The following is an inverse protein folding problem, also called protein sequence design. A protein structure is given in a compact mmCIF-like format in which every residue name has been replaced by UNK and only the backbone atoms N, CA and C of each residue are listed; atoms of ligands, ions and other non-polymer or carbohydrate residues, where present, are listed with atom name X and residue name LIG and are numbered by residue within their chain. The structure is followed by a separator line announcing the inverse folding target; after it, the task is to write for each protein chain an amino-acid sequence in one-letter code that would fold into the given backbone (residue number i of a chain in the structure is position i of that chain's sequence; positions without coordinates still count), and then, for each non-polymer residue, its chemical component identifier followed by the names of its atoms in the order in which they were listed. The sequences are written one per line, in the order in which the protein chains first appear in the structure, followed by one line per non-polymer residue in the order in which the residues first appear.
data_IF_345844297920
#
_entry.id   IF_345844297920
#
_cell.length_a   1.000
_cell.length_b   1.000
_cell.length_c   1.000
_cell.angle_alpha   90.00
_cell.angle_beta   90.00
_cell.angle_gamma   90.00
#
_symmetry.space_group_name_H-M   'P 1'
#
loop_
_entity.id
_entity.type
_entity.pdbx_description
1 polymer ?
#
# COMPACT_ATOMS: atom_id res chain seq x y z
N UNK A 1 13.60 9.42 -20.67
CA UNK A 1 11.87 8.68 -19.48
C UNK A 1 12.05 10.13 -18.51
N UNK A 2 10.80 11.26 -18.88
CA UNK A 2 10.96 11.83 -17.59
C UNK A 2 10.56 10.91 -16.22
N UNK A 3 10.48 11.19 -15.32
CA UNK A 3 10.24 10.08 -14.24
C UNK A 3 8.88 9.88 -14.03
N UNK A 4 7.97 11.07 -14.09
CA UNK A 4 6.66 11.38 -14.11
C UNK A 4 5.87 10.23 -14.93
N UNK A 5 6.93 9.36 -15.89
CA UNK A 5 6.31 7.89 -16.62
C UNK A 5 6.58 6.86 -16.05
N UNK A 6 6.95 6.64 -14.67
CA UNK A 6 6.88 5.16 -14.15
C UNK A 6 5.35 4.89 -14.05
N UNK A 7 5.16 3.58 -15.22
CA UNK A 7 4.00 2.60 -15.02
C UNK A 7 4.31 1.89 -13.62
N UNK A 8 3.23 1.65 -13.12
CA UNK A 8 3.19 0.66 -11.88
C UNK A 8 2.46 -0.47 -11.75
N UNK A 9 2.15 -1.43 -11.72
CA UNK A 9 1.81 -2.99 -11.74
C UNK A 9 1.74 -3.36 -10.68
N UNK A 10 0.70 -4.15 -10.29
CA UNK A 10 0.64 -5.34 -8.88
C UNK A 10 0.08 -6.56 -9.45
N UNK A 11 0.43 -7.39 -8.95
CA UNK A 11 -0.12 -8.64 -8.74
C UNK A 11 -0.15 -9.31 -7.97
N UNK A 12 -1.46 -8.68 -6.58
CA UNK A 12 -1.25 -9.00 -5.02
C UNK A 12 -2.52 -10.62 -5.04
N UNK A 13 -2.47 -11.42 -4.37
CA UNK A 13 -2.52 -12.12 -4.04
C UNK A 13 -3.29 -12.54 -2.78
N UNK A 14 -5.04 -13.35 -3.22
CA UNK A 14 -5.95 -13.60 -1.86
C UNK A 14 -6.56 -15.14 -1.93
N UNK A 15 -6.63 -15.34 -0.70
CA UNK A 15 -7.85 -16.92 -0.95
C UNK A 15 -9.49 -16.49 -0.89
N UNK A 16 -10.00 -17.24 -1.44
CA UNK A 16 -11.72 -17.33 -1.26
C UNK A 16 -12.14 -19.03 -0.26
N UNK A 17 -12.23 -18.24 0.63
CA UNK A 17 -12.94 -19.49 1.05
C UNK A 17 -14.26 -19.46 1.68
N UNK A 18 -14.86 -20.58 1.34
CA UNK A 18 -16.17 -21.28 1.03
C UNK A 18 -16.77 -21.61 2.49
N UNK A 19 -17.81 -20.67 3.33
CA UNK A 19 -17.82 -21.04 4.96
C UNK A 19 -18.69 -22.53 5.00
N UNK A 20 -19.36 -22.64 3.82
CA UNK A 20 -20.50 -23.32 3.52
C UNK A 20 -20.08 -25.02 3.52
N UNK A 21 -19.30 -25.11 2.67
CA UNK A 21 -18.19 -26.29 2.88
C UNK A 21 -16.55 -26.21 3.32
N UNK A 22 -16.34 -25.71 4.50
CA UNK A 22 -15.56 -24.95 5.54
C UNK A 22 -14.06 -25.08 4.33
N UNK A 23 -13.83 -24.85 3.45
CA UNK A 23 -12.39 -24.94 1.84
C UNK A 23 -12.03 -23.93 1.54
N UNK A 24 -10.86 -23.34 1.21
CA UNK A 24 -10.20 -22.95 0.67
C UNK A 24 -10.92 -23.57 -1.13
N UNK A 25 -11.46 -22.55 -1.89
CA UNK A 25 -11.72 -22.39 -3.68
C UNK A 25 -10.67 -23.18 -4.50
N UNK A 26 -10.32 -23.89 -5.12
CA UNK A 26 -9.31 -23.91 -6.16
C UNK A 26 -10.02 -23.24 -6.84
N UNK A 27 -9.28 -21.68 -7.20
CA UNK A 27 -9.47 -20.64 -8.26
C UNK A 27 -9.19 -21.15 -10.11
N UNK A 28 -8.36 -22.15 -9.80
CA UNK A 28 -7.84 -22.50 -11.08
C UNK A 28 -8.75 -23.33 -11.95
N UNK A 29 -9.31 -24.55 -10.84
CA UNK A 29 -10.22 -24.96 -11.57
C UNK A 29 -11.90 -24.81 -11.39
N UNK A 30 -12.19 -23.23 -11.01
CA UNK A 30 -13.27 -22.03 -10.61
C UNK A 30 -13.79 -21.28 -11.73
N UNK A 31 -12.51 -20.55 -12.10
CA UNK A 31 -12.72 -19.53 -13.11
C UNK A 31 -12.17 -19.53 -14.51
N UNK A 32 -12.80 -19.31 -15.49
CA UNK A 32 -12.83 -19.35 -16.67
C UNK A 32 -11.54 -19.34 -17.46
N UNK A 33 -10.88 -17.80 -16.87
CA UNK A 33 -9.63 -17.29 -17.39
C UNK A 33 -8.71 -17.46 -16.08
N UNK A 34 -7.96 -18.76 -16.17
CA UNK A 34 -6.69 -18.46 -15.37
C UNK A 34 -5.53 -17.71 -15.18
N UNK A 35 -5.43 -16.64 -16.45
CA UNK A 35 -4.26 -16.42 -16.34
C UNK A 35 -4.94 -14.00 -16.71
N UNK A 36 -6.32 -14.22 -15.61
CA UNK A 36 -7.14 -12.78 -16.14
C UNK A 36 -6.65 -12.50 -15.66
N UNK A 37 -7.81 -10.71 -15.48
CA UNK A 37 -6.97 -9.81 -14.18
C UNK A 37 -7.81 -10.56 -12.74
N UNK A 38 -8.60 -11.35 -13.01
CA UNK A 38 -8.73 -12.22 -11.36
C UNK A 38 -9.03 -13.74 -12.04
N UNK A 39 -7.55 -14.10 -11.31
CA UNK A 39 -7.03 -15.35 -12.09
C UNK A 39 -6.48 -16.41 -10.79
N UNK A 40 -6.31 -17.26 -11.25
CA UNK A 40 -5.03 -18.47 -10.63
C UNK A 40 -3.92 -17.33 -10.64
N UNK A 41 -2.62 -17.71 -9.10
CA UNK A 41 -1.04 -18.33 -9.51
C UNK A 41 -0.75 -18.93 -9.53
N UNK A 42 0.78 -19.42 -9.57
CA UNK A 42 1.42 -20.75 -9.79
C UNK A 42 0.57 -21.90 -9.14
N UNK A 43 -0.22 -21.44 -7.72
CA UNK A 43 -0.71 -22.90 -7.36
C UNK A 43 -2.16 -22.08 -7.20
N UNK A 44 -3.01 -23.11 -7.07
CA UNK A 44 -4.78 -23.04 -7.52
C UNK A 44 -5.27 -22.48 -6.44
N UNK A 45 -5.26 -22.49 -5.01
CA UNK A 45 -5.73 -21.88 -4.43
C UNK A 45 -5.45 -20.41 -4.65
N UNK A 46 -5.10 -20.05 -4.83
CA UNK A 46 -4.43 -18.83 -4.71
C UNK A 46 -5.71 -17.42 -5.62
N UNK A 47 -6.22 -16.73 -5.46
CA UNK A 47 -6.38 -16.06 -6.64
C UNK A 47 -5.06 -14.70 -6.35
N UNK A 48 -5.05 -14.79 -7.89
CA UNK A 48 -4.13 -13.31 -8.30
C UNK A 48 -5.09 -12.43 -9.19
N UNK A 49 -4.91 -11.00 -8.77
CA UNK A 49 -5.30 -10.14 -9.28
C UNK A 49 -4.33 -9.61 -10.41
N UNK A 50 -4.90 -8.99 -11.31
CA UNK A 50 -3.68 -9.09 -12.74
C UNK A 50 -4.20 -7.55 -13.18
N UNK A 51 -4.31 -6.45 -11.94
CA UNK A 51 -4.84 -5.50 -12.70
C UNK A 51 -4.30 -4.38 -13.81
N UNK A 52 -5.02 -3.37 -15.06
CA UNK A 52 -4.18 -2.90 -15.55
C UNK A 52 -3.02 -1.70 -14.74
N UNK A 53 -2.23 -2.05 -15.33
CA UNK A 53 -1.00 -1.09 -15.00
C UNK A 53 -1.51 0.39 -15.19
N UNK A 54 -1.07 1.15 -13.97
CA UNK A 54 -1.22 2.73 -13.98
C UNK A 54 0.01 4.05 -14.06
N UNK A 55 -0.03 4.79 -14.48
CA UNK A 55 1.17 5.65 -13.78
C UNK A 55 0.75 6.37 -12.13
N UNK A 56 -0.20 6.62 -12.13
CA UNK A 56 -0.71 7.11 -10.79
C UNK A 56 -1.10 6.03 -10.03
N UNK A 57 -0.61 6.02 -8.83
CA UNK A 57 -1.25 4.60 -7.63
C UNK A 57 -2.73 4.65 -7.27
N UNK A 58 -3.25 5.70 -7.65
CA UNK A 58 -5.03 5.92 -7.61
C UNK A 58 -5.44 4.85 -8.48
N UNK A 59 -4.84 5.38 -10.01
CA UNK A 59 -5.72 4.69 -10.80
C UNK A 59 -5.45 3.22 -10.63
N UNK A 60 -3.82 2.84 -9.97
CA UNK A 60 -3.74 1.28 -10.07
C UNK A 60 -4.74 0.76 -9.05
N UNK A 61 -4.83 1.80 -7.81
CA UNK A 61 -6.02 0.91 -7.10
C UNK A 61 -7.82 0.58 -7.42
N UNK A 62 -7.72 1.70 -8.31
CA UNK A 62 -9.08 1.44 -8.79
C UNK A 62 -9.17 0.56 -9.83
N UNK A 63 -7.61 -0.08 -10.61
CA UNK A 63 -8.06 -0.82 -11.64
C UNK A 63 -8.07 -2.35 -10.42
N UNK A 64 -7.84 -2.57 -9.55
CA UNK A 64 -7.53 -3.31 -8.39
C UNK A 64 -8.84 -3.60 -7.98
N UNK A 65 -9.63 -2.75 -7.82
CA UNK A 65 -11.15 -2.27 -7.28
C UNK A 65 -11.89 -3.25 -8.88
N UNK A 66 -11.63 -2.56 -9.73
CA UNK A 66 -12.26 -3.70 -11.03
C UNK A 66 -11.76 -4.68 -10.95
N UNK A 67 -10.50 -5.20 -11.16
CA UNK A 67 -10.00 -6.78 -11.12
C UNK A 67 -10.91 -7.68 -9.90
N UNK A 68 -11.10 -7.02 -8.63
CA UNK A 68 -11.83 -7.66 -7.49
C UNK A 68 -13.28 -7.74 -8.01
N UNK A 69 -14.07 -6.35 -8.89
CA UNK A 69 -15.26 -6.82 -9.46
C UNK A 69 -15.72 -7.78 -10.23
N UNK A 70 -14.94 -8.23 -10.92
CA UNK A 70 -14.54 -9.30 -12.14
C UNK A 70 -15.19 -10.65 -11.36
N UNK A 71 -14.34 -10.57 -10.02
CA UNK A 71 -14.45 -12.36 -9.57
C UNK A 71 -15.55 -12.26 -8.83
N UNK A 72 -16.65 -11.39 -8.35
CA UNK A 72 -17.31 -11.18 -7.54
C UNK A 72 -18.36 -12.66 -8.05
N UNK A 73 -18.72 -11.89 -9.41
CA UNK A 73 -20.05 -13.09 -10.04
C UNK A 73 -19.90 -15.01 -9.92
N UNK A 74 -18.79 -15.01 -9.26
CA UNK A 74 -18.20 -16.38 -9.37
C UNK A 74 -17.81 -16.53 -8.01
N UNK A 75 -17.57 -15.74 -7.09
CA UNK A 75 -17.00 -16.45 -5.71
C UNK A 75 -17.62 -15.15 -5.14
N UNK A 76 -19.06 -14.54 -4.67
CA UNK A 76 -19.75 -13.93 -4.33
C UNK A 76 -20.18 -14.79 -2.95
N UNK A 77 -20.43 -15.68 -2.81
CA UNK A 77 -20.39 -16.41 -1.91
C UNK A 77 -19.55 -17.01 -1.08
N UNK A 78 -17.90 -16.77 -1.41
CA UNK A 78 -17.09 -17.07 -0.63
C UNK A 78 -16.60 -15.90 0.39
N UNK A 79 -15.79 -15.89 1.48
CA UNK A 79 -15.16 -14.73 2.00
C UNK A 79 -13.85 -14.72 1.29
N UNK A 80 -13.49 -13.51 1.08
CA UNK A 80 -12.07 -13.01 0.33
C UNK A 80 -11.35 -12.68 1.20
N UNK A 81 -10.44 -13.17 1.23
CA UNK A 81 -8.92 -12.83 2.72
C UNK A 81 -8.09 -12.84 1.60
N UNK A 82 -7.30 -11.41 2.48
CA UNK A 82 -5.99 -11.13 1.98
C UNK A 82 -4.78 -10.52 3.32
N UNK A 83 -3.66 -10.85 3.16
CA UNK A 83 -2.31 -11.03 4.49
C UNK A 83 -1.31 -11.69 4.38
N UNK A 84 -0.21 -11.77 5.05
CA UNK A 84 0.98 -12.16 4.69
C UNK A 84 0.53 -14.25 4.53
N UNK A 85 -0.01 -14.99 5.26
CA UNK A 85 -0.50 -16.20 6.08
C UNK A 85 -1.79 -16.41 6.32
N UNK A 86 -2.62 -16.82 5.32
CA UNK A 86 -4.27 -16.89 5.56
C UNK A 86 -4.65 -18.12 5.10
N UNK A 87 -5.35 -19.08 5.57
CA UNK A 87 -5.82 -20.33 5.50
C UNK A 87 -4.60 -20.93 5.45
N UNK A 88 -3.53 -21.24 6.23
CA UNK A 88 -2.20 -21.85 5.78
C UNK A 88 -1.66 -21.44 4.38
N UNK A 89 -2.37 -20.56 3.63
CA UNK A 89 -1.67 -20.31 2.71
C UNK A 89 -0.58 -18.86 2.59
N UNK A 90 0.72 -18.91 2.21
CA UNK A 90 1.56 -17.74 1.85
C UNK A 90 0.78 -16.82 0.60
N UNK A 91 0.42 -15.57 1.19
CA UNK A 91 0.55 -14.55 -0.13
C UNK A 91 1.23 -13.61 -0.67
N UNK A 92 1.23 -13.38 -1.93
CA UNK A 92 2.09 -12.26 -2.10
C UNK A 92 1.72 -10.85 -2.17
N UNK A 93 1.94 -9.80 -2.83
CA UNK A 93 1.73 -8.54 -2.94
C UNK A 93 2.68 -7.94 -3.93
N UNK A 94 2.82 -9.00 -4.70
CA UNK A 94 3.95 -8.51 -5.95
C UNK A 94 3.75 -6.85 -6.63
N UNK A 95 4.24 -6.19 -6.95
CA UNK A 95 4.27 -4.79 -7.09
C UNK A 95 5.37 -4.76 -8.18
N UNK A 96 4.64 -4.50 -9.57
CA UNK A 96 5.55 -4.20 -10.89
C UNK A 96 6.02 -2.89 -11.23
N UNK A 97 7.00 -2.30 -11.72
CA UNK A 97 7.97 -1.02 -12.16
C UNK A 97 7.96 -1.29 -13.71
N UNK A 98 7.46 0.11 -14.55
CA UNK A 98 7.60 -0.05 -15.71
C UNK A 98 9.46 0.64 -16.30
N UNK A 99 10.35 0.29 -15.76
CA UNK A 99 11.43 0.94 -15.77
C UNK A 99 12.48 -0.39 -15.28
N UNK A 100 13.75 -0.62 -15.86
CA UNK A 100 14.52 -1.46 -15.54
C UNK A 100 14.71 -1.55 -13.86
N UNK A 101 15.37 -2.68 -13.53
CA UNK A 101 15.57 -2.84 -12.52
C UNK A 101 17.54 -2.71 -12.39
N UNK A 102 17.89 -1.61 -11.08
CA UNK A 102 19.35 -1.43 -10.73
C UNK A 102 19.37 -2.14 -9.55
N UNK A 103 20.64 -1.67 -9.29
CA UNK A 103 21.44 -2.34 -7.95
C UNK A 103 20.62 -0.97 -6.86
N UNK A 104 20.73 -0.23 -7.32
CA UNK A 104 20.48 1.16 -6.44
C UNK A 104 19.00 1.10 -6.10
N UNK A 105 17.77 0.47 -6.61
CA UNK A 105 16.34 0.31 -6.64
C UNK A 105 16.53 -0.49 -5.90
N UNK A 106 17.08 -1.63 -5.82
CA UNK A 106 16.92 -2.56 -4.70
C UNK A 106 17.64 -2.30 -3.98
N UNK A 107 18.73 -1.57 -3.59
CA UNK A 107 18.92 -1.26 -2.09
C UNK A 107 17.76 -0.11 -1.69
N UNK A 108 17.44 0.85 -2.30
CA UNK A 108 16.46 1.53 -1.75
C UNK A 108 15.16 0.85 -1.24
N UNK A 109 14.73 -0.73 -1.99
CA UNK A 109 13.47 -1.14 -1.68
C UNK A 109 13.89 -2.29 -0.56
N UNK A 110 15.01 -2.38 -0.15
CA UNK A 110 15.56 -3.81 0.44
C UNK A 110 15.45 -3.09 1.82
N UNK A 111 16.19 -1.88 2.01
CA UNK A 111 16.44 -1.20 2.97
C UNK A 111 15.53 0.08 3.55
N UNK A 112 14.82 0.47 2.75
CA UNK A 112 13.60 1.90 3.20
C UNK A 112 12.32 1.25 2.79
N UNK A 113 11.97 0.41 1.59
CA UNK A 113 10.61 -0.17 1.73
C UNK A 113 9.93 -1.30 2.60
N UNK A 114 11.38 -2.02 2.76
CA UNK A 114 11.41 -3.21 3.99
C UNK A 114 11.09 -2.55 5.39
N UNK A 115 11.74 -1.62 5.97
CA UNK A 115 11.31 -0.89 7.27
C UNK A 115 9.76 -0.43 7.21
N UNK A 116 9.33 -0.27 6.09
CA UNK A 116 7.89 -0.05 6.17
C UNK A 116 7.11 -1.29 6.47
N UNK A 117 7.10 -2.14 5.35
CA UNK A 117 6.74 -3.21 5.50
C UNK A 117 6.97 -3.90 6.95
N UNK A 118 7.92 -4.11 7.71
CA UNK A 118 8.17 -4.41 9.14
C UNK A 118 7.49 -3.89 9.69
N UNK A 119 7.04 -2.42 10.03
CA UNK A 119 6.10 -1.78 11.00
C UNK A 119 4.48 -1.94 10.18
N UNK A 120 4.12 -2.34 9.02
CA UNK A 120 2.96 -2.49 8.27
C UNK A 120 2.41 -3.53 8.54
N UNK A 121 2.92 -4.85 8.32
CA UNK A 121 2.70 -6.32 7.71
C UNK A 121 2.32 -6.87 9.59
N UNK A 122 1.11 -7.65 9.80
CA UNK A 122 1.31 -8.54 11.50
C UNK A 122 2.35 -9.27 11.11
N UNK A 123 3.03 -8.89 12.16
CA UNK A 123 4.58 -9.69 11.99
C UNK A 123 4.50 -11.37 12.12
N UNK A 124 3.35 -12.25 13.33
CA UNK A 124 3.83 -13.33 13.21
C UNK A 124 3.16 -13.58 11.90
N UNK A 125 2.16 -13.59 11.14
CA UNK A 125 1.80 -13.73 10.19
C UNK A 125 3.05 -13.70 8.72
N UNK A 126 3.56 -12.52 8.92
CA UNK A 126 4.28 -12.02 8.32
C UNK A 126 5.80 -12.76 8.17
N UNK A 127 6.18 -13.48 9.57
CA UNK A 127 7.53 -14.27 9.69
C UNK A 127 7.04 -15.54 9.42
N UNK A 128 5.80 -16.26 9.36
CA UNK A 128 5.23 -17.54 8.46
C UNK A 128 5.58 -17.36 6.89
N UNK A 129 5.03 -16.53 6.44
CA UNK A 129 5.08 -16.79 5.28
C UNK A 129 6.49 -16.62 4.50
N UNK A 130 7.32 -15.93 4.98
CA UNK A 130 8.98 -15.97 4.63
C UNK A 130 9.81 -17.38 5.35
N UNK A 131 8.86 -17.87 6.21
CA UNK A 131 9.83 -19.20 6.46
C UNK A 131 9.31 -20.10 5.94
N UNK A 132 7.87 -20.15 5.22
CA UNK A 132 7.22 -21.64 4.68
C UNK A 132 7.90 -21.88 3.35
N UNK A 133 7.86 -22.99 3.11
CA UNK A 133 8.24 -24.00 1.90
C UNK A 133 7.11 -24.49 1.47
N UNK A 134 6.08 -24.09 0.79
CA UNK A 134 5.01 -25.52 0.05
C UNK A 134 5.91 -25.72 -0.99
N UNK A 135 5.73 -27.39 -0.84
CA UNK A 135 6.64 -27.85 -1.98
C UNK A 135 5.22 -28.76 -2.70
N UNK A 136 5.48 -28.16 -4.20
CA UNK A 136 3.90 -28.95 -4.91
C UNK A 136 3.87 -28.47 -6.52
N UNK A 137 2.82 -28.93 -7.06
CA UNK A 137 2.36 -28.34 -8.16
C UNK A 137 2.57 -26.66 -8.06
N UNK A 138 3.48 -26.10 -8.23
CA UNK A 138 3.34 -24.46 -8.33
C UNK A 138 4.01 -23.73 -6.90
N UNK A 139 4.61 -24.70 -6.18
CA UNK A 139 4.99 -24.36 -5.11
C UNK A 139 5.77 -22.92 -4.50
N UNK A 140 5.47 -22.76 -3.37
CA UNK A 140 5.73 -21.28 -2.99
C UNK A 140 7.14 -21.35 -3.01
N UNK A 141 7.82 -21.39 -3.62
CA UNK A 141 9.62 -20.79 -3.19
C UNK A 141 9.77 -20.04 -4.96
N UNK A 142 10.39 -18.77 -4.75
CA UNK A 142 11.09 -18.22 -5.23
C UNK A 142 12.12 -18.53 -6.57
N UNK A 143 12.46 -17.60 -6.99
CA UNK A 143 13.32 -18.66 -8.14
C UNK A 143 14.35 -19.58 -8.08
N UNK A 144 14.93 -18.96 -6.98
CA UNK A 144 15.97 -19.95 -6.25
C UNK A 144 15.57 -20.98 -5.26
N UNK A 145 14.60 -21.05 -4.88
CA UNK A 145 14.09 -22.28 -3.91
C UNK A 145 13.90 -22.29 -2.59
N UNK A 146 13.80 -20.80 -2.54
CA UNK A 146 13.74 -20.37 -0.78
C UNK A 146 12.44 -19.72 -0.73
N UNK A 147 12.02 -20.00 0.31
CA UNK A 147 10.48 -18.79 0.53
C UNK A 147 10.33 -17.92 0.09
N UNK A 148 9.25 -17.70 -0.11
CA UNK A 148 8.87 -15.93 -0.70
C UNK A 148 9.00 -15.15 0.28
N UNK A 149 8.97 -13.85 -0.87
CA UNK A 149 8.81 -12.39 0.14
C UNK A 149 10.21 -12.19 0.55
N UNK A 150 11.43 -12.38 0.61
CA UNK A 150 12.83 -12.10 1.25
C UNK A 150 13.26 -11.02 0.81
N UNK A 151 14.12 -10.67 1.20
CA UNK A 151 15.13 -9.36 0.33
C UNK A 151 15.84 -9.97 -0.69
N UNK A 152 15.77 -8.67 -1.59
CA UNK A 152 16.30 -8.88 -2.95
C UNK A 152 15.35 -9.76 -4.33
N UNK A 153 14.11 -10.11 -3.42
CA UNK A 153 13.10 -11.44 -4.41
C UNK A 153 13.11 -10.45 -5.32
N UNK A 154 13.48 -9.99 -6.66
CA UNK A 154 13.06 -8.99 -7.44
C UNK A 154 13.74 -10.11 -9.29
N UNK A 155 12.15 -9.88 -9.67
CA UNK A 155 12.00 -10.55 -11.00
C UNK A 155 12.11 -9.34 -11.94
N UNK A 156 13.42 -9.81 -13.11
CA UNK A 156 13.59 -8.86 -14.27
C UNK A 156 12.39 -9.25 -15.64
N UNK A 157 11.95 -8.53 -16.02
CA UNK A 157 10.84 -8.50 -16.94
C UNK A 157 11.25 -7.84 -18.43
N UNK A 158 10.61 -8.04 -19.64
CA UNK A 158 10.93 -7.37 -20.82
C UNK A 158 10.44 -6.16 -20.64
N UNK A 159 9.47 -5.61 -19.87
CA UNK A 159 9.06 -4.21 -19.52
C UNK A 159 9.41 -3.64 -18.04
N UNK A 160 10.45 -4.53 -17.78
CA UNK A 160 11.02 -3.52 -16.36
C UNK A 160 11.24 -4.77 -15.48
N UNK A 161 10.44 -4.38 -13.85
CA UNK A 161 10.99 -5.65 -13.24
C UNK A 161 9.76 -5.68 -12.30
N UNK A 162 9.65 -6.96 -11.05
CA UNK A 162 8.93 -7.07 -10.18
C UNK A 162 9.68 -7.01 -8.84
N UNK A 163 8.71 -6.46 -7.71
CA UNK A 163 9.31 -6.45 -6.73
C UNK A 163 8.21 -7.25 -5.84
N UNK A 164 8.85 -8.41 -5.41
CA UNK A 164 8.32 -9.60 -4.52
C UNK A 164 8.51 -9.79 -2.97
N UNK A 165 8.95 -8.86 -2.79
CA UNK A 165 9.28 -8.86 -0.82
C UNK A 165 7.80 -8.53 -0.12
N UNK A 166 7.44 -7.70 -0.30
CA UNK A 166 5.35 -7.43 -0.08
C UNK A 166 4.71 -8.56 0.13
N UNK A 167 3.66 -9.06 1.54
CA UNK A 167 2.75 -9.63 1.29
C UNK A 167 1.49 -9.08 0.66
N UNK A 168 0.72 -9.48 0.46
CA UNK A 168 -0.85 -9.34 0.18
C UNK A 168 -1.01 -7.95 0.85
N UNK A 169 -1.12 -7.05 0.82
CA UNK A 169 -1.31 -5.63 1.35
C UNK A 169 -2.95 -5.65 0.85
N UNK A 170 -3.61 -5.66 0.13
CA UNK A 170 -4.67 -5.84 -0.77
C UNK A 170 -5.97 -5.93 0.28
N UNK A 171 -5.82 -5.68 1.25
CA UNK A 171 -6.31 -6.01 2.72
C UNK A 171 -8.07 -4.49 2.80
N UNK A 172 -7.53 -3.43 2.15
CA UNK A 172 -8.55 -2.23 1.98
C UNK A 172 -7.85 -1.21 1.10
N UNK A 173 -9.17 -0.35 0.86
CA UNK A 173 -8.52 0.36 -0.37
C UNK A 173 -7.57 1.36 -0.09
N UNK A 174 -7.12 1.98 1.34
CA UNK A 174 -6.54 3.03 1.99
C UNK A 174 -4.98 2.29 2.19
N UNK A 175 -4.64 1.00 2.93
CA UNK A 175 -3.86 0.48 3.45
C UNK A 175 -3.34 -0.15 1.29
N UNK A 176 -3.85 -0.61 0.40
CA UNK A 176 -3.44 -0.51 -1.09
C UNK A 176 -3.02 0.87 -1.76
N UNK A 177 -3.79 1.49 -1.88
CA UNK A 177 -3.47 2.64 -1.75
C UNK A 177 -1.96 3.63 -1.94
N UNK A 178 -1.94 3.60 -0.35
CA UNK A 178 -0.78 3.72 0.69
C UNK A 178 0.73 3.09 0.40
N UNK A 179 0.26 1.65 -0.03
CA UNK A 179 1.23 0.97 -0.06
C UNK A 179 2.25 1.05 -1.77
N UNK A 180 0.66 1.50 -2.50
CA UNK A 180 1.24 1.51 -4.02
C UNK A 180 1.93 3.02 -4.06
N UNK A 181 1.74 3.59 -3.30
CA UNK A 181 1.75 5.17 -3.24
C UNK A 181 3.66 5.50 -2.83
N UNK A 182 3.86 4.57 -1.83
CA UNK A 182 4.97 4.35 -1.11
C UNK A 182 6.67 3.67 -1.44
N UNK A 183 5.68 2.73 -2.68
CA UNK A 183 6.53 1.51 -3.27
C UNK A 183 7.03 2.80 -4.56
N UNK A 184 6.24 3.12 -5.34
CA UNK A 184 6.36 4.51 -6.39
C UNK A 184 7.20 5.47 -5.89
N UNK A 185 6.98 5.81 -4.64
CA UNK A 185 7.57 7.16 -4.74
C UNK A 185 9.20 6.87 -4.34
N UNK A 186 9.51 5.55 -3.87
CA UNK A 186 10.90 5.43 -3.66
C UNK A 186 11.70 5.07 -4.70
N UNK A 187 10.88 4.29 -5.39
CA UNK A 187 11.42 3.72 -7.06
C UNK A 187 11.19 4.69 -7.93
N UNK A 188 11.01 5.41 -8.27
CA UNK A 188 10.79 7.49 -8.81
C UNK A 188 12.20 8.21 -7.82
N UNK A 189 11.90 8.18 -6.70
CA UNK A 189 12.97 9.41 -5.88
C UNK A 189 14.88 8.16 -6.48
N UNK A 190 14.80 6.84 -6.57
CA UNK A 190 15.97 6.21 -6.93
C UNK A 190 16.37 6.39 -8.28
N UNK A 191 15.47 6.59 -9.35
CA UNK A 191 15.14 6.94 -10.62
C UNK A 191 15.53 8.12 -11.14
N UNK A 192 15.88 9.03 -10.56
CA UNK A 192 15.99 10.12 -10.45
C UNK A 192 17.36 10.80 -10.18
N UNK A 193 17.73 9.84 -9.12
CA UNK A 193 18.44 10.02 -8.11
C UNK A 193 18.94 11.58 -7.35
N UNK A 194 17.73 11.19 -7.06
CA UNK A 194 16.91 12.50 -5.38
C UNK A 194 17.46 12.18 -4.59
N UNK A 195 17.69 13.55 -3.75
CA UNK A 195 18.94 13.93 -2.66
C UNK A 195 17.96 12.73 -1.59
N UNK A 196 16.98 12.31 -1.41
CA UNK A 196 16.35 11.18 -0.61
C UNK A 196 16.94 9.68 -1.14
N UNK A 197 17.17 9.96 -2.31
CA UNK A 197 17.61 8.03 -2.79
C UNK A 197 18.55 7.23 -1.51
N UNK A 198 18.78 5.98 -1.43
CA UNK A 198 19.56 5.31 -0.97
C UNK A 198 21.05 6.05 -1.22
N UNK A 199 21.47 6.04 -2.61
CA UNK A 199 22.73 6.41 -2.83
C UNK A 199 23.35 7.71 -2.22
N UNK A 200 22.11 8.62 -2.42
CA UNK A 200 22.63 10.08 -1.62
C UNK A 200 22.76 10.27 -0.05
N UNK A 201 21.71 9.26 0.89
CA UNK A 201 21.99 9.23 1.59
C UNK A 201 23.60 9.04 2.51
N UNK A 202 24.30 9.91 3.71
CA UNK A 202 25.33 9.67 3.81
C UNK A 202 25.37 8.51 5.00
N UNK A 203 26.87 8.23 5.29
CA UNK A 203 26.92 7.17 5.86
C UNK A 203 26.50 6.87 6.96
N UNK A 204 25.91 8.10 7.89
CA UNK A 204 25.39 7.89 8.89
C UNK A 204 24.31 7.56 8.89
N UNK A 205 23.04 7.64 8.11
CA UNK A 205 21.85 7.65 7.55
C UNK A 205 21.81 6.26 7.59
N UNK A 206 22.50 5.53 6.46
CA UNK A 206 22.21 4.21 6.12
C UNK A 206 22.84 3.33 7.29
N UNK A 207 24.01 3.64 8.13
CA UNK A 207 23.96 2.88 8.76
C UNK A 207 23.07 3.13 9.99
N UNK A 208 22.12 4.20 10.03
CA UNK A 208 21.13 4.34 11.19
C UNK A 208 19.78 3.83 11.07
N UNK A 209 19.62 3.21 9.51
CA UNK A 209 18.54 2.48 8.45
C UNK A 209 18.84 1.23 8.38
N UNK A 210 20.29 0.93 9.01
CA UNK A 210 20.11 -0.45 8.93
C UNK A 210 19.76 -2.14 9.54
N UNK A 211 19.58 -2.48 9.01
CA UNK A 211 19.07 -3.57 9.77
C UNK A 211 19.54 -5.23 9.53
N UNK A 212 19.12 -6.31 10.41
CA UNK A 212 19.82 -7.53 9.51
C UNK A 212 18.58 -8.24 8.87
N UNK A 213 18.84 -9.05 7.72
CA UNK A 213 17.70 -9.85 6.82
C UNK A 213 16.88 -10.50 7.92
N UNK A 214 17.66 -11.46 9.13
CA UNK A 214 16.55 -12.30 9.82
C UNK A 214 15.68 -11.44 10.51
N UNK A 215 15.60 -9.89 11.05
CA UNK A 215 14.69 -9.29 11.41
C UNK A 215 13.45 -8.96 10.95
N UNK A 216 13.49 -8.68 9.52
CA UNK A 216 12.58 -9.00 9.17
C UNK A 216 11.69 -10.78 8.67
N UNK A 217 12.44 -11.31 8.86
CA UNK A 217 12.53 -12.61 8.11
C UNK A 217 11.36 -13.37 9.79
N UNK A 218 12.04 -12.64 10.28
CA UNK A 218 10.97 -12.93 12.05
C UNK A 218 10.43 -12.58 12.55
N UNK A 219 9.77 -11.14 11.45
CA UNK A 219 8.86 -10.18 12.04
C UNK A 219 9.21 -9.42 12.79
N UNK A 220 10.16 -8.92 13.40
CA UNK A 220 10.47 -8.20 14.56
C UNK A 220 10.54 -6.38 14.21
N UNK A 221 9.32 -6.40 14.62
CA UNK A 221 8.78 -5.12 14.61
C UNK A 221 9.34 -4.09 15.26
N UNK A 222 9.64 -4.51 16.43
CA UNK A 222 10.40 -3.45 17.06
C UNK A 222 12.02 -2.77 16.79
N UNK A 223 12.06 -3.60 16.35
CA UNK A 223 13.60 -2.99 15.43
C UNK A 223 13.37 -1.83 14.08
N UNK A 224 12.14 -2.55 13.48
CA UNK A 224 11.71 -1.35 12.55
C UNK A 224 10.71 -0.08 12.78
N UNK A 225 10.50 -0.40 14.45
CA UNK A 225 9.77 1.10 14.65
C UNK A 225 10.99 2.05 15.15
N UNK A 226 12.09 1.25 15.70
CA UNK A 226 12.99 2.20 15.92
C UNK A 226 13.61 3.30 14.68
N UNK A 227 13.72 2.30 13.55
CA UNK A 227 14.58 2.72 12.06
C UNK A 227 13.50 3.44 11.68
N UNK A 228 12.04 3.73 11.77
CA UNK A 228 10.87 4.47 11.36
C UNK A 228 11.15 5.80 11.70
N UNK A 229 11.66 6.45 12.72
CA UNK A 229 12.07 7.74 13.42
C UNK A 229 12.90 8.34 12.28
N UNK A 230 14.01 7.60 11.95
CA UNK A 230 15.12 8.18 10.90
C UNK A 230 14.31 8.12 9.09
N UNK A 231 13.59 7.03 9.22
CA UNK A 231 12.97 6.71 7.99
C UNK A 231 12.17 7.37 7.68
N UNK A 232 11.41 8.42 8.30
CA UNK A 232 9.91 9.17 8.14
C UNK A 232 10.69 10.46 7.71
N UNK A 233 11.41 11.69 8.13
CA UNK A 233 11.76 12.59 7.88
C UNK A 233 12.51 12.13 6.40
N UNK A 234 12.82 11.15 5.77
CA UNK A 234 13.23 10.97 4.36
C UNK A 234 12.52 11.05 3.34
N UNK A 235 11.32 9.74 3.70
CA UNK A 235 9.85 9.87 2.89
C UNK A 235 9.56 11.00 2.46
N UNK A 236 9.47 12.07 3.88
CA UNK A 236 8.42 13.90 3.76
C UNK A 236 9.44 14.19 2.86
N UNK A 237 11.05 14.45 2.86
CA UNK A 237 11.64 15.04 2.06
C UNK A 237 11.28 14.52 0.40
N UNK A 238 11.35 13.18 -0.34
CA UNK A 238 11.30 12.45 -1.33
C UNK A 238 10.53 13.55 -2.26
N UNK A 239 11.39 13.87 -3.47
CA UNK A 239 10.85 14.34 -4.61
C UNK A 239 9.39 14.05 -4.89
N UNK A 240 9.18 13.25 -5.36
CA UNK A 240 8.28 12.86 -5.56
C UNK A 240 6.59 13.07 -4.66
N UNK A 241 6.86 13.79 -3.62
CA UNK A 241 5.80 14.48 -2.80
C UNK A 241 6.20 16.73 -2.68
N UNK A 242 7.49 17.18 -3.51
CA UNK A 242 7.53 18.16 -3.62
C UNK A 242 6.28 19.01 -4.37
N UNK A 243 5.89 20.41 -3.96
CA UNK A 243 4.83 21.17 -4.99
C UNK A 243 5.02 20.71 -6.59
N UNK A 244 4.23 20.77 -7.06
CA UNK A 244 4.42 20.75 -8.67
C UNK A 244 4.14 19.07 -9.41
N UNK A 245 4.56 17.88 -8.25
CA UNK A 245 4.60 17.10 -8.63
C UNK A 245 3.42 16.28 -8.40
N UNK A 246 3.03 15.32 -8.91
CA UNK A 246 1.49 14.39 -9.09
C UNK A 246 1.34 13.60 -7.40
N UNK A 247 2.70 13.07 -6.94
CA UNK A 247 2.52 12.67 -5.90
C UNK A 247 2.03 13.85 -4.24
N UNK A 248 2.13 14.63 -4.59
CA UNK A 248 1.81 16.06 -3.54
C UNK A 248 0.59 15.54 -2.86
N UNK A 249 -0.50 15.37 -3.74
CA UNK A 249 -1.86 15.22 -3.00
C UNK A 249 -1.68 13.43 -2.49
N UNK A 250 -0.77 12.41 -2.57
CA UNK A 250 -1.14 11.26 -2.35
C UNK A 250 -0.13 11.36 -0.86
N UNK A 251 0.27 11.97 -0.20
CA UNK A 251 1.88 12.94 0.90
C UNK A 251 0.49 12.05 2.42
N UNK A 252 -0.83 12.22 2.41
CA UNK A 252 -2.06 12.14 2.79
C UNK A 252 -1.78 10.45 3.40
N UNK A 253 -2.34 9.54 2.21
CA UNK A 253 -2.29 7.92 2.49
C UNK A 253 -0.69 7.43 3.18
N UNK A 254 0.14 8.18 3.25
CA UNK A 254 1.39 7.86 3.93
C UNK A 254 1.67 8.05 5.48
N UNK A 255 0.64 9.06 5.37
CA UNK A 255 0.86 9.45 7.13
C UNK A 255 -0.83 8.78 7.80
N UNK A 256 -2.05 8.32 6.65
CA UNK A 256 -2.78 6.83 7.07
C UNK A 256 -2.06 6.21 7.54
N UNK A 257 -0.95 5.37 6.84
CA UNK A 257 -0.14 4.21 7.66
C UNK A 257 0.68 4.49 8.84
N UNK A 258 0.63 5.39 9.21
CA UNK A 258 1.41 6.06 10.88
C UNK A 258 0.24 5.73 11.23
N UNK A 259 -1.07 6.09 11.49
CA UNK A 259 -2.46 5.49 12.25
C UNK A 259 -2.32 3.90 11.85
N UNK A 260 -2.37 2.79 10.69
CA UNK A 260 -1.98 1.80 10.48
C UNK A 260 -0.72 1.42 11.59
N UNK A 261 0.62 1.76 11.68
CA UNK A 261 1.51 1.45 12.62
C UNK A 261 1.21 1.79 13.87
N UNK A 262 0.58 2.62 14.62
CA UNK A 262 0.00 2.42 15.54
C UNK A 262 -0.87 1.34 16.15
N UNK A 263 -1.94 1.01 14.89
CA UNK A 263 -2.81 0.20 15.41
C UNK A 263 -2.23 -1.54 15.19
N UNK A 264 -0.52 -1.38 15.05
CA UNK A 264 -0.33 -3.01 14.75
C UNK A 264 0.20 -2.96 13.58
N UNK A 265 -0.22 -2.32 12.55
CA UNK A 265 -0.46 -2.81 11.47
C UNK A 265 -1.80 -3.24 10.80
N UNK A 266 -1.35 -3.49 9.65
CA UNK A 266 -2.77 -3.63 8.57
C UNK A 266 -3.49 -5.60 9.12
N UNK A 267 -4.59 -5.26 9.08
CA UNK A 267 -5.35 -6.37 9.99
C UNK A 267 -5.62 -7.18 8.66
N UNK A 268 -5.83 -8.69 8.94
CA UNK A 268 -7.06 -9.46 8.35
C UNK A 268 -8.25 -9.25 8.50
N UNK A 269 -9.14 -8.70 6.83
CA UNK A 269 -10.83 -8.65 7.22
C UNK A 269 -11.28 -10.16 6.82
N UNK A 270 -12.82 -10.22 7.74
CA UNK A 270 -13.26 -11.34 7.88
C UNK A 270 -13.28 -11.75 6.50
N UNK A 271 -13.89 -10.32 5.37
CA UNK A 271 -14.15 -10.12 3.76
C UNK A 271 -13.53 -8.54 3.06
N UNK A 272 -12.75 -8.97 2.51
CA UNK A 272 -12.08 -7.88 2.00
C UNK A 272 -13.36 -7.56 0.96
N UNK A 273 -14.22 -7.86 0.57
CA UNK A 273 -15.57 -7.38 -0.57
C UNK A 273 -16.03 -5.54 0.61
N UNK A 274 -16.33 -6.02 1.96
CA UNK A 274 -16.77 -4.86 2.70
C UNK A 274 -16.05 -3.70 2.56
N UNK A 275 -14.68 -3.28 2.85
CA UNK A 275 -14.26 -2.39 2.85
C UNK A 275 -13.41 -1.47 1.42
N UNK A 276 -13.96 -2.75 0.31
CA UNK A 276 -13.66 -2.37 -1.16
C UNK A 276 -14.86 -2.16 -1.76
N UNK A 277 -16.09 -2.49 -1.18
CA UNK A 277 -17.57 -1.85 -1.24
C UNK A 277 -17.60 -2.77 -2.46
N UNK A 278 -17.20 -3.83 -2.63
CA UNK A 278 -17.36 -5.00 -4.13
C UNK A 278 -18.42 -5.61 -3.68
N UNK A 279 -19.80 -5.32 -4.57
CA UNK A 279 -21.59 -5.34 -4.23
C UNK A 279 -21.84 -6.18 -6.04
N UNK A 280 -23.03 -6.95 -5.79
CA UNK A 280 -23.36 -7.33 -6.88
C UNK A 280 -23.57 -5.89 -7.96
N UNK A 281 -24.64 -4.85 -7.44
CA UNK A 281 -24.42 -3.17 -8.18
C UNK A 281 -23.41 -2.80 -8.94
N UNK A 282 -21.91 -2.71 -7.88
CA UNK A 282 -20.79 -2.90 -8.56
C UNK A 282 -19.96 -3.41 -9.76
N UNK A 283 -20.49 -4.57 -9.60
CA UNK A 283 -20.06 -5.40 -10.37
C UNK A 283 -20.97 -5.57 -11.71
N UNK A 284 -22.06 -5.67 -11.63
CA UNK A 284 -22.91 -5.24 -12.88
C UNK A 284 -22.63 -3.77 -13.71
N UNK A 285 -22.32 -2.90 -12.84
CA UNK A 285 -21.64 -1.97 -14.01
C UNK A 285 -20.64 -1.74 -14.40
N UNK A 286 -19.25 -2.95 -14.09
CA UNK A 286 -18.05 -3.01 -14.59
C UNK A 286 -18.13 -4.02 -16.18
N UNK A 287 -19.33 -4.62 -15.33
CA UNK A 287 -20.06 -5.49 -16.97
C UNK A 287 -20.42 -5.16 -18.12
N UNK A 288 -21.14 -4.22 -17.78
CA UNK A 288 -21.83 -3.59 -18.60
C UNK A 288 -20.92 -2.48 -19.59
N UNK A 289 -19.82 -2.14 -18.71
CA UNK A 289 -18.78 -1.20 -19.46
C UNK A 289 -17.98 -1.65 -20.81
N UNK A 290 -18.73 -1.50 -21.71
CA UNK A 290 -18.00 -2.38 -23.11
C UNK A 290 -16.11 -1.54 -23.10
N UNK A 291 -15.12 -3.10 -23.50
CA UNK A 291 -13.92 -2.25 -23.35
C UNK A 291 -13.71 -0.55 -24.29
N UNK A 292 -13.76 0.27 -23.65
CA UNK A 292 -13.56 1.72 -23.86
C UNK A 292 -12.23 1.68 -24.59
N UNK A 293 -11.71 2.10 -25.93
CA UNK A 293 -10.51 1.48 -27.04
C UNK A 293 -9.39 2.29 -26.08
N UNK A 294 -8.97 2.17 -25.23
CA UNK A 294 -7.42 3.40 -25.01
C UNK A 294 -6.95 4.25 -26.20
N UNK A 295 -7.52 5.14 -26.48
CA UNK A 295 -7.17 6.22 -27.04
C UNK A 295 -5.48 6.54 -26.81
N UNK A 296 -4.68 6.30 -26.93
CA UNK A 296 -3.24 6.82 -27.26
C UNK A 296 -3.66 8.71 -27.64
N UNK A 297 -4.22 9.37 -27.59
CA UNK A 297 -4.21 11.02 -27.86
C UNK A 297 -4.74 11.50 -26.28
N UNK A 298 -4.11 12.86 -25.77
CA UNK A 298 -4.27 13.82 -25.37
C UNK A 298 -5.44 14.75 -25.22
N UNK A 299 -6.40 14.31 -24.86
CA UNK A 299 -7.94 14.65 -24.80
C UNK A 299 -8.47 13.89 -24.27
N UNK A 300 -9.04 14.08 -22.98
CA UNK A 300 -10.30 13.49 -22.45
C UNK A 300 -10.24 11.99 -21.99
N UNK A 301 -9.52 12.03 -20.94
CA UNK A 301 -9.83 10.69 -19.78
C UNK A 301 -11.30 11.34 -19.08
N UNK A 302 -12.13 10.47 -19.19
CA UNK A 302 -13.39 10.58 -18.00
C UNK A 302 -12.59 10.91 -16.95
N UNK A 303 -13.04 11.93 -16.05
CA UNK A 303 -12.18 12.54 -15.07
C UNK A 303 -12.83 11.61 -13.90
N UNK A 304 -12.65 10.94 -13.37
CA UNK A 304 -13.35 10.05 -12.32
C UNK A 304 -13.08 11.70 -11.49
N UNK A 305 -14.71 11.34 -10.58
CA UNK A 305 -14.75 11.94 -9.66
C UNK A 305 -14.57 11.83 -8.59
N UNK A 306 -13.50 12.96 -8.11
CA UNK A 306 -12.69 12.50 -7.35
C UNK A 306 -13.46 12.74 -5.83
N UNK A 307 -14.45 13.77 -6.11
CA UNK A 307 -15.35 14.13 -4.90
C UNK A 307 -15.85 12.91 -4.48
N UNK A 308 -16.10 11.83 -5.46
CA UNK A 308 -16.91 10.63 -4.79
C UNK A 308 -15.88 9.64 -4.02
N UNK A 309 -14.85 9.07 -5.30
CA UNK A 309 -13.77 8.46 -4.41
C UNK A 309 -13.15 9.08 -3.16
N UNK A 310 -12.22 10.21 -3.09
CA UNK A 310 -11.95 10.73 -1.95
C UNK A 310 -12.82 10.73 -0.89
N UNK A 311 -14.41 11.14 -0.65
CA UNK A 311 -15.13 10.76 0.23
C UNK A 311 -15.13 9.05 0.51
N UNK A 312 -15.51 8.22 -0.32
CA UNK A 312 -15.24 6.56 0.25
C UNK A 312 -14.13 6.10 0.41
N UNK A 313 -13.09 6.95 0.39
CA UNK A 313 -11.85 6.37 0.52
C UNK A 313 -11.30 6.91 1.81
N UNK A 314 -12.00 8.06 2.47
CA UNK A 314 -11.92 8.90 3.61
C UNK A 314 -12.68 8.11 4.71
N UNK A 315 -13.66 7.66 3.77
CA UNK A 315 -14.48 6.97 4.79
C UNK A 315 -14.42 5.61 5.03
N UNK A 316 -13.68 4.55 3.84
CA UNK A 316 -12.59 2.88 4.02
C UNK A 316 -11.76 3.33 5.35
N UNK A 317 -11.15 4.52 5.19
CA UNK A 317 -10.37 5.30 6.29
C UNK A 317 -11.19 5.49 7.26
N UNK A 318 -11.83 5.93 7.76
CA UNK A 318 -13.01 6.08 8.88
C UNK A 318 -13.13 4.92 9.19
N UNK A 319 -13.37 3.79 8.72
CA UNK A 319 -14.08 2.61 9.26
C UNK A 319 -13.08 2.10 9.60
N UNK A 320 -11.84 2.02 9.32
CA UNK A 320 -11.01 1.20 9.33
C UNK A 320 -10.23 1.72 10.81
N UNK A 321 -10.45 3.29 10.94
CA UNK A 321 -9.39 3.40 12.06
C UNK A 321 -10.34 4.29 13.32
N UNK A 322 -11.28 3.75 13.08
CA UNK A 322 -12.67 4.10 14.25
C UNK A 322 -12.59 5.75 14.31
N UNK A 323 -12.03 6.52 13.78
CA UNK A 323 -11.82 7.75 14.04
C UNK A 323 -11.31 8.47 12.74
N UNK A 324 -12.67 9.74 12.27
CA UNK A 324 -12.19 10.84 11.26
C UNK A 324 -13.21 11.86 10.62
N UNK A 325 -14.11 12.69 11.91
CA UNK A 325 -15.51 13.01 11.42
C UNK A 325 -14.94 14.48 10.82
N UNK A 326 -15.01 14.32 9.39
CA UNK A 326 -15.86 15.72 8.95
C UNK A 326 -17.49 15.48 9.62
N UNK A 327 -17.76 16.94 10.08
CA UNK A 327 -19.68 16.72 10.05
C UNK A 327 -19.92 16.83 8.89
N UNK A 328 -21.50 16.42 8.56
CA UNK A 328 -22.00 16.91 6.95
C UNK A 328 -21.70 18.39 6.63
N UNK A 329 -21.02 19.21 7.27
CA UNK A 329 -20.92 20.82 7.17
C UNK A 329 -19.01 20.47 6.24
N UNK A 330 -18.47 20.17 6.76
CA UNK A 330 -17.13 20.14 6.15
C UNK A 330 -15.79 20.45 7.16
N UNK A 331 -16.04 20.57 7.77
CA UNK A 331 -15.15 20.73 9.10
C UNK A 331 -13.54 20.26 8.84
N UNK A 332 -12.27 20.58 8.82
CA UNK A 332 -11.44 19.62 9.63
C UNK A 332 -10.80 20.20 10.84
N UNK A 333 -10.97 18.56 10.54
CA UNK A 333 -10.17 18.25 12.49
C UNK A 333 -8.59 18.17 12.40
N UNK A 334 -8.07 18.35 13.21
CA UNK A 334 -6.51 18.35 13.79
C UNK A 334 -6.46 18.01 15.49
N UNK A 335 -5.34 17.18 15.38
CA UNK A 335 -4.98 16.36 16.74
C UNK A 335 -4.47 17.26 17.56
N UNK A 336 -4.52 17.74 18.87
CA UNK A 336 -3.42 18.45 19.43
C UNK A 336 -3.71 17.74 21.23
N UNK A 337 -2.37 17.52 21.54
CA UNK A 337 -2.04 17.11 22.90
C UNK A 337 -3.20 15.63 23.10
N UNK A 338 -3.42 14.89 21.53
CA UNK A 338 -3.69 13.68 21.75
C UNK A 338 -5.39 13.92 21.31
N UNK A 339 -6.05 14.73 21.48
CA UNK A 339 -7.83 14.83 21.41
C UNK A 339 -7.72 15.51 19.89
N UNK A 340 -8.94 15.19 19.15
CA UNK A 340 -9.38 16.20 18.14
C UNK A 340 -9.99 17.10 18.52
N UNK A 341 -10.25 18.38 17.47
CA UNK A 341 -10.58 19.80 17.72
C UNK A 341 -10.23 20.42 16.14
N UNK A 342 -11.41 21.13 16.29
CA UNK A 342 -12.00 21.97 14.92
C UNK A 342 -10.40 22.94 14.85
N UNK A 343 -10.42 22.33 13.49
CA UNK A 343 -8.49 23.13 12.67
C UNK A 343 -8.68 24.33 13.34
N UNK A 344 -9.49 25.26 13.43
CA UNK A 344 -9.70 26.87 13.82
C UNK A 344 -9.71 26.42 14.81
N UNK A 345 -9.61 25.83 16.07
CA UNK A 345 -9.68 25.92 17.37
C UNK A 345 -8.17 26.96 18.10
N UNK A 346 -8.12 27.56 19.17
CA UNK A 346 -7.31 28.26 19.29
C UNK A 346 -6.48 27.22 20.31
N UNK A 347 -4.90 27.52 19.93
CA UNK A 347 -4.10 25.77 20.79
C UNK A 347 -4.25 26.45 22.19
N UNK A 348 -4.62 27.74 22.53
CA UNK A 348 -4.53 28.37 24.10
C UNK A 348 -6.18 27.51 24.96
N UNK A 349 -6.75 27.04 24.33
CA UNK A 349 -8.23 26.35 24.83
C UNK A 349 -8.28 25.39 25.34
N UNK A 350 -7.17 24.19 25.17
CA UNK A 350 -7.19 23.13 25.19
C UNK A 350 -6.03 22.80 26.59
N UNK A 351 -7.12 22.70 28.09
CA UNK A 351 -6.47 22.43 29.18
C UNK A 351 -5.99 20.89 29.09
N UNK A 352 -4.76 21.12 29.65
CA UNK A 352 -4.17 19.54 29.55
C UNK A 352 -4.37 19.12 30.94
N UNK A 353 -4.75 17.35 30.58
CA UNK A 353 -4.12 16.47 31.55
C UNK A 353 -3.45 15.07 31.10
N UNK A 354 -3.06 14.73 32.68
CA UNK A 354 -2.21 14.03 32.06
C UNK A 354 -2.08 12.49 31.36
N UNK A 355 -1.07 12.63 30.60
CA UNK A 355 -0.65 10.86 30.25
C UNK A 355 0.31 11.42 29.20
N UNK A 356 1.12 10.11 28.78
CA UNK A 356 1.82 9.73 27.85
C UNK A 356 3.07 11.00 27.26
N UNK A 357 3.74 11.66 27.80
CA UNK A 357 4.92 12.68 27.75
C UNK A 357 5.99 12.35 28.00
N UNK A 358 6.28 11.04 28.49
CA UNK A 358 8.13 11.15 29.25
C UNK A 358 8.49 10.15 27.48
N UNK A 359 8.39 10.06 26.58
CA UNK A 359 9.77 9.98 25.20
C UNK A 359 10.23 10.78 24.47
N UNK A 360 9.57 11.98 25.00
CA UNK A 360 10.24 13.44 24.10
C UNK A 360 10.85 14.56 24.84
N UNK A 361 12.20 14.58 24.91
CA UNK A 361 12.64 15.53 25.32
C UNK A 361 11.68 17.45 25.56
N UNK A 362 12.26 17.84 26.25
CA UNK A 362 11.78 18.77 26.70
C UNK A 362 12.10 20.69 25.92
N UNK A 363 12.18 20.40 24.57
CA UNK A 363 12.04 21.49 23.28
C UNK A 363 10.50 21.84 22.66
N UNK A 364 10.05 22.59 22.89
CA UNK A 364 9.20 23.15 21.92
C UNK A 364 8.93 22.53 20.92
N UNK A 365 8.55 22.05 19.67
CA UNK A 365 8.25 21.86 18.65
C UNK A 365 8.81 23.72 17.97
N UNK A 366 9.50 24.07 17.07
CA UNK A 366 9.24 25.87 16.10
C UNK A 366 7.71 25.77 15.87
N UNK A 367 7.27 26.65 16.19
CA UNK A 367 6.01 26.95 15.79
C UNK A 367 5.81 27.40 14.74
N UNK A 368 5.39 26.94 13.12
CA UNK A 368 5.16 27.39 12.32
C UNK A 368 3.35 28.13 11.98
N UNK A 369 3.94 29.67 11.96
CA UNK A 369 2.51 30.42 11.38
C UNK A 369 2.68 30.64 10.18
N UNK A 370 1.58 29.90 9.41
CA UNK A 370 1.44 30.16 7.97
C UNK A 370 0.38 30.97 7.95
N UNK A 371 0.92 32.19 6.90
CA UNK A 371 -0.58 33.19 6.46
C UNK A 371 -0.93 32.98 4.93
N UNK A 372 -2.20 33.09 5.35
CA UNK A 372 -2.78 33.17 3.91
C UNK A 372 -2.78 33.72 2.62
N UNK A 373 -1.61 34.78 2.92
CA UNK A 373 -1.72 35.76 1.43
C UNK A 373 -0.39 34.93 0.62
N UNK A 374 0.06 33.69 1.01
CA UNK A 374 1.18 33.24 -0.17
C UNK A 374 0.37 32.46 -1.29
N UNK A 375 -0.75 32.55 -1.55
CA UNK A 375 -1.10 31.52 -2.54
C UNK A 375 -1.46 31.96 -3.70
N UNK A 376 -1.62 33.18 -3.88
CA UNK A 376 -1.25 33.46 -5.35
C UNK A 376 -0.10 34.74 -5.68
N UNK A 377 0.85 34.08 -6.79
CA UNK A 377 1.39 34.97 -7.48
C UNK A 377 1.94 34.12 -8.27
N UNK A 378 2.48 34.51 -9.97
CA UNK A 378 2.67 33.62 -11.07
C UNK A 378 4.49 33.50 -10.87
#
# INVERSE_FOLDING_TARGET
MMADEITVGADPELVCYDHDNERVIDIANTVEEPMGEFGADGHGFTAELRPKAAVYPLDLTENTRIALLKGYSLLSHCSWEAGPYIREKPLGGHVHFGIPASDTIKETLDNMAAIMLGVLEPSETAAIRRNTIFTGRGGYVNNQGKPYGLLGDIKNKPWGFEYRTPSSFIVTPGVTTAMYTLLKALVFEDAIQGPSSWTQLDAATRKALAFKPADLYCGNRAVFLEKLGTLWPILQNLTYFKPGMEGRPLWSSLKYLLQVIEKGGFRAVPDMKDPWKITAAAAAKVTAQRPVPHRRTGQGVPVFDWNEFQGEFLEAARQDTGMLTANAQGEIFRIINGRLVPEDTPAAEVVETPGFQELWGTEPAPTLTWSPDQIWGW
#
